data_IF_141030350150
#
_entry.id   IF_141030350150
#
_cell.length_a   1.000
_cell.length_b   1.000
_cell.length_c   1.000
_cell.angle_alpha   90.00
_cell.angle_beta   90.00
_cell.angle_gamma   90.00
#
_symmetry.space_group_name_H-M   'P 1'
#
loop_
_entity.id
_entity.type
_entity.pdbx_description
1 polymer ?
#
# COMPACT_ATOMS: atom_id res chain seq x y z
N UNK A 1 22.07 -18.85 27.69
CA UNK A 1 21.58 -17.69 27.42
C UNK A 1 22.19 -16.91 26.14
N UNK A 2 21.13 -17.02 24.87
CA UNK A 2 19.50 -16.38 24.74
C UNK A 2 19.82 -15.37 23.86
N UNK A 3 20.58 -14.95 22.63
CA UNK A 3 20.02 -13.39 22.07
C UNK A 3 18.94 -14.11 21.10
N UNK A 4 18.14 -14.13 20.83
CA UNK A 4 17.57 -14.48 19.87
C UNK A 4 17.65 -12.82 19.33
N UNK A 5 17.84 -12.75 18.32
CA UNK A 5 17.58 -11.34 17.14
C UNK A 5 16.91 -11.04 16.89
N UNK A 6 15.13 -10.13 17.04
CA UNK A 6 14.34 -9.74 16.59
C UNK A 6 14.98 -9.15 15.24
N UNK A 7 14.24 -9.76 14.17
CA UNK A 7 14.14 -8.89 12.84
C UNK A 7 13.88 -7.35 13.17
N UNK A 8 14.64 -6.49 12.85
CA UNK A 8 13.63 -5.61 12.94
C UNK A 8 12.99 -4.83 11.98
N UNK A 9 11.67 -4.95 12.12
CA UNK A 9 10.42 -4.38 11.08
C UNK A 9 11.33 -3.18 10.58
N UNK A 10 11.42 -3.66 9.10
CA UNK A 10 11.70 -2.40 7.98
C UNK A 10 11.05 -1.23 8.07
N UNK A 11 11.11 0.10 8.53
CA UNK A 11 10.58 0.90 8.54
C UNK A 11 9.97 1.40 6.91
N UNK A 12 8.42 1.01 7.63
CA UNK A 12 7.65 1.23 6.20
C UNK A 12 7.45 2.68 6.61
N UNK A 13 7.53 3.54 5.75
CA UNK A 13 7.18 5.13 5.71
C UNK A 13 6.35 5.06 5.16
N UNK A 14 5.37 6.31 5.59
CA UNK A 14 3.67 6.97 4.73
C UNK A 14 4.47 7.58 3.68
N UNK A 15 3.60 7.39 2.21
CA UNK A 15 3.54 7.71 1.28
C UNK A 15 1.93 8.39 0.74
N UNK A 16 2.41 9.45 -0.10
CA UNK A 16 0.84 9.74 -0.59
C UNK A 16 1.25 10.47 -2.01
N UNK A 17 0.58 10.07 -2.67
CA UNK A 17 0.75 10.16 -4.55
C UNK A 17 -0.55 11.05 -5.07
N UNK A 18 -0.65 11.70 -5.69
CA UNK A 18 -1.71 12.39 -6.68
C UNK A 18 -2.03 11.67 -7.57
N UNK A 19 -3.14 11.28 -8.17
CA UNK A 19 -3.91 10.62 -8.95
C UNK A 19 -4.54 11.63 -9.87
N UNK A 20 -5.49 11.65 -11.13
CA UNK A 20 -6.29 12.35 -11.58
C UNK A 20 -7.78 12.04 -10.31
N UNK A 21 -8.10 10.92 -10.17
CA UNK A 21 -8.94 10.52 -9.36
C UNK A 21 -8.95 10.97 -8.43
N UNK A 22 -7.89 11.29 -7.32
CA UNK A 22 -7.43 11.47 -6.50
C UNK A 22 -6.44 11.34 -5.43
N UNK A 23 -5.89 11.35 -4.38
CA UNK A 23 -4.61 10.88 -3.72
C UNK A 23 -4.90 9.74 -3.02
N UNK A 24 -3.50 9.33 -3.34
CA UNK A 24 -3.53 7.47 -2.81
C UNK A 24 -2.47 7.53 -1.76
N UNK A 25 -2.68 6.97 -0.56
CA UNK A 25 -1.52 6.77 0.70
C UNK A 25 -1.32 4.84 0.26
N UNK A 26 -0.02 4.98 0.67
CA UNK A 26 0.92 4.04 0.45
C UNK A 26 1.85 3.85 1.28
N UNK A 27 2.60 3.05 1.42
CA UNK A 27 3.76 2.62 2.24
C UNK A 27 5.12 2.79 0.90
N UNK A 28 6.03 3.01 1.43
CA UNK A 28 7.85 2.98 0.91
C UNK A 28 8.05 1.98 1.72
N UNK A 29 8.82 0.72 1.41
CA UNK A 29 9.14 -0.38 2.11
C UNK A 29 10.51 -1.14 0.78
N UNK A 30 11.30 -1.50 0.77
CA UNK A 30 12.12 -2.35 0.38
C UNK A 30 12.68 -1.51 -0.83
N UNK A 31 12.93 -0.17 -0.28
CA UNK A 31 13.26 0.30 -1.94
C UNK A 31 11.84 0.61 -2.91
N UNK A 32 11.04 0.44 -2.79
CA UNK A 32 9.85 0.34 -3.59
C UNK A 32 8.60 1.10 -2.96
N UNK A 33 7.69 1.99 -3.77
CA UNK A 33 6.28 1.89 -3.19
C UNK A 33 4.89 1.57 -3.09
N UNK A 34 4.18 0.80 -2.31
CA UNK A 34 3.16 -0.01 -2.93
C UNK A 34 2.10 0.51 -2.01
N UNK A 35 1.22 0.35 -2.87
CA UNK A 35 -0.50 0.85 -2.82
C UNK A 35 -1.41 -0.16 -3.52
N UNK A 36 -2.03 -0.65 -2.57
CA UNK A 36 -2.92 -1.60 -2.28
C UNK A 36 -4.26 -1.60 -2.39
N UNK A 37 -5.34 -2.12 -3.27
CA UNK A 37 -6.85 -2.08 -3.10
C UNK A 37 -7.22 -1.22 -3.97
N UNK A 38 -5.86 -0.30 -4.69
CA UNK A 38 -6.50 0.92 -5.62
C UNK A 38 -7.91 0.52 -6.57
N UNK A 39 -9.34 1.35 -6.27
CA UNK A 39 -10.47 1.01 -7.41
C UNK A 39 -9.72 1.64 -8.71
N UNK A 40 -9.49 1.01 -9.54
CA UNK A 40 -9.22 0.86 -11.46
C UNK A 40 -11.00 1.44 -11.85
N UNK A 41 -11.93 0.84 -11.22
CA UNK A 41 -12.63 0.45 -12.26
C UNK A 41 -13.91 0.45 -11.58
N UNK A 42 -15.20 1.02 -12.00
CA UNK A 42 -16.66 0.41 -10.86
C UNK A 42 -16.95 -0.91 -10.80
N UNK A 43 -17.25 -0.68 -9.43
CA UNK A 43 -17.83 -2.39 -9.03
C UNK A 43 -18.67 -2.96 -10.38
N UNK A 44 -18.31 -4.56 -10.91
CA UNK A 44 -18.92 -5.12 -12.23
C UNK A 44 -20.46 -5.68 -10.85
N UNK A 45 -21.47 -4.61 -10.40
CA UNK A 45 -22.58 -5.37 -9.82
C UNK A 45 -23.75 -4.39 -10.70
N UNK A 46 -25.01 -4.63 -10.27
CA UNK A 46 -26.27 -3.94 -10.72
C UNK A 46 -26.26 -4.61 -12.77
N UNK A 47 -26.80 -3.71 -12.94
CA UNK A 47 -26.41 -3.47 -14.58
C UNK A 47 -25.07 -3.58 -15.42
N UNK A 48 -24.21 -3.64 -14.48
CA UNK A 48 -22.44 -3.97 -14.60
C UNK A 48 -22.25 -5.47 -14.77
N UNK A 49 -23.08 -6.30 -14.63
CA UNK A 49 -22.77 -7.79 -14.27
C UNK A 49 -23.12 -8.22 -15.66
#
# INVERSE_FOLDING_TARGET
>A
MGGMRYAVAQEKAEVVVKTPSGSLRGLQAEGVRVFRGVPFAQPPVGDLR
#
